data_IF_949779275430
#
_entry.id   IF_949779275430
#
_cell.length_a   1.000
_cell.length_b   1.000
_cell.length_c   1.000
_cell.angle_alpha   90.00
_cell.angle_beta   90.00
_cell.angle_gamma   90.00
#
_symmetry.space_group_name_H-M   'P 1'
#
loop_
_entity.id
_entity.type
_entity.pdbx_description
1 polymer ?
#
# COMPACT_ATOMS: atom_id res chain seq x y z
N UNK A 1 12.96 12.94 -3.78
CA UNK A 1 12.82 14.38 -3.58
C UNK A 1 11.99 14.15 -2.21
N UNK A 2 12.24 13.92 -1.24
CA UNK A 2 11.74 14.26 0.37
C UNK A 2 10.79 15.43 0.41
N UNK A 3 9.69 15.58 0.19
CA UNK A 3 9.00 16.54 0.40
C UNK A 3 8.69 16.62 2.12
N UNK A 4 9.35 17.35 2.82
CA UNK A 4 9.17 17.43 4.13
C UNK A 4 8.00 18.14 4.31
N UNK A 5 6.73 18.10 4.90
CA UNK A 5 5.50 18.77 4.80
C UNK A 5 5.49 18.37 6.12
N UNK A 6 5.59 19.58 6.91
CA UNK A 6 5.32 19.63 8.78
C UNK A 6 4.01 20.23 8.65
N UNK A 7 3.15 19.72 9.19
CA UNK A 7 1.88 20.02 9.59
C UNK A 7 1.40 20.17 10.79
N UNK A 8 1.22 21.54 11.65
CA UNK A 8 0.89 21.48 13.01
C UNK A 8 -0.85 21.49 13.18
N UNK A 9 -1.02 19.91 14.27
CA UNK A 9 -2.68 19.53 14.04
C UNK A 9 -2.77 19.56 15.85
N UNK A 10 -3.42 20.21 16.29
CA UNK A 10 -3.93 20.03 17.75
C UNK A 10 -5.15 18.84 17.98
N UNK A 11 -4.81 17.93 18.67
CA UNK A 11 -6.25 17.01 18.65
C UNK A 11 -6.18 16.76 20.90
N UNK A 12 -7.11 17.38 20.74
CA UNK A 12 -7.60 17.42 22.21
C UNK A 12 -8.02 16.10 23.03
N UNK A 13 -7.46 15.41 23.82
CA UNK A 13 -7.90 14.07 24.01
C UNK A 13 -9.67 14.45 24.53
N UNK A 14 -10.74 13.72 23.76
CA UNK A 14 -11.45 13.14 23.84
C UNK A 14 -11.75 11.72 24.55
N UNK A 15 -10.78 11.32 25.71
CA UNK A 15 -11.43 9.96 26.12
C UNK A 15 -12.00 10.38 27.44
N UNK A 16 -12.95 9.66 27.71
CA UNK A 16 -14.18 9.59 28.87
C UNK A 16 -13.58 10.19 30.02
N UNK A 17 -12.25 10.21 30.70
CA UNK A 17 -12.27 10.60 31.67
C UNK A 17 -11.74 11.57 31.88
N UNK A 18 -11.19 12.37 31.04
CA UNK A 18 -11.12 14.13 31.12
C UNK A 18 -12.61 14.92 31.02
N UNK A 19 -13.96 14.09 30.44
CA UNK A 19 -15.06 14.73 30.85
C UNK A 19 -15.28 14.16 32.17
N UNK A 20 -15.28 13.32 32.61
CA UNK A 20 -15.03 13.24 34.38
C UNK A 20 -14.80 14.01 35.15
N UNK A 21 -13.00 14.71 34.78
CA UNK A 21 -12.14 15.37 35.44
C UNK A 21 -13.25 17.14 35.56
N UNK A 22 -13.89 17.31 34.15
CA UNK A 22 -14.06 18.79 33.76
C UNK A 22 -15.15 18.97 34.64
N UNK A 23 -16.50 18.01 34.69
CA UNK A 23 -17.47 18.21 35.48
C UNK A 23 -16.91 18.25 36.95
N UNK A 24 -16.53 17.35 37.09
CA UNK A 24 -15.71 17.29 38.63
C UNK A 24 -15.17 18.84 39.15
N UNK A 25 -14.08 19.49 37.92
CA UNK A 25 -13.64 21.14 38.48
C UNK A 25 -15.18 22.11 38.14
N UNK A 26 -16.06 21.63 37.64
CA UNK A 26 -16.88 22.66 37.21
C UNK A 26 -18.06 22.42 38.91
N UNK A 27 -18.19 21.18 39.24
CA UNK A 27 -19.10 21.01 40.22
C UNK A 27 -18.31 21.41 41.83
N UNK A 28 -16.91 21.74 41.98
CA UNK A 28 -15.93 22.43 42.70
C UNK A 28 -16.15 23.91 42.82
N UNK A 29 -16.29 24.41 41.60
CA UNK A 29 -16.25 26.00 41.59
C UNK A 29 -17.22 26.40 41.81
N UNK A 30 -18.50 25.35 41.83
CA UNK A 30 -20.21 25.81 41.68
C UNK A 30 -20.45 25.89 43.45
N UNK A 31 -19.27 25.00 44.26
CA UNK A 31 -19.65 24.80 45.55
C UNK A 31 -18.80 26.09 46.53
N UNK A 32 -17.67 26.34 45.91
CA UNK A 32 -16.79 27.35 46.37
C UNK A 32 -18.02 28.46 46.05
N UNK A 33 -18.13 28.84 45.26
CA UNK A 33 -19.14 29.74 44.63
C UNK A 33 -19.89 29.89 45.70
N UNK A 34 -20.89 29.28 46.00
CA UNK A 34 -22.20 29.28 46.72
C UNK A 34 -21.92 29.15 48.26
N UNK A 35 -21.10 28.58 48.82
CA UNK A 35 -20.22 28.44 49.85
C UNK A 35 -19.97 30.58 50.20
N UNK A 36 -19.16 30.85 49.03
CA UNK A 36 -18.86 32.20 49.38
C UNK A 36 -19.96 33.27 49.57
N UNK A 37 -21.00 32.92 48.74
CA UNK A 37 -22.33 33.65 48.43
C UNK A 37 -23.46 33.52 49.86
N UNK A 38 -23.33 32.34 50.21
CA UNK A 38 -23.97 32.11 51.71
C UNK A 38 -23.32 32.41 53.14
N UNK A 39 -21.70 33.07 53.04
CA UNK A 39 -20.98 33.24 53.77
C UNK A 39 -21.10 35.36 54.04
N UNK A 40 -21.41 35.71 52.53
CA UNK A 40 -22.02 37.16 52.84
C UNK A 40 -23.31 37.41 52.54
N UNK A 41 -24.28 37.06 52.58
CA UNK A 41 -25.35 37.08 53.07
C UNK A 41 -25.46 37.05 54.42
N UNK A 42 -24.58 36.17 55.05
CA UNK A 42 -24.81 36.18 56.48
C UNK A 42 -24.41 37.30 57.29
N UNK A 43 -23.67 38.27 56.39
CA UNK A 43 -22.72 39.45 56.65
C UNK A 43 -23.30 40.81 56.55
N UNK A 44 -24.51 40.61 55.77
CA UNK A 44 -25.40 41.98 55.56
C UNK A 44 -24.91 43.21 55.15
N UNK A 45 -24.30 43.11 54.03
CA UNK A 45 -23.70 44.04 53.27
C UNK A 45 -24.37 44.27 51.72
N UNK A 46 -24.22 45.52 51.07
CA UNK A 46 -25.08 46.29 49.95
C UNK A 46 -25.07 45.52 49.11
N UNK A 47 -26.10 45.65 48.22
CA UNK A 47 -26.52 44.57 46.78
C UNK A 47 -25.77 44.52 45.36
N UNK A 48 -24.77 45.44 45.13
CA UNK A 48 -23.68 46.13 44.18
C UNK A 48 -22.65 45.08 43.97
N UNK A 49 -22.09 44.14 45.14
CA UNK A 49 -21.38 43.61 45.52
C UNK A 49 -21.38 42.10 45.02
N UNK A 50 -22.46 41.72 45.58
CA UNK A 50 -23.41 40.40 44.94
C UNK A 50 -23.51 40.15 43.64
N UNK A 51 -24.06 41.30 42.97
CA UNK A 51 -24.02 41.21 41.54
C UNK A 51 -22.68 40.38 40.46
N UNK A 52 -21.71 41.10 41.36
CA UNK A 52 -20.02 41.38 40.64
C UNK A 52 -19.80 39.61 41.09
N UNK A 53 -20.23 38.96 42.31
CA UNK A 53 -19.67 37.68 42.38
C UNK A 53 -21.00 37.19 41.57
N UNK A 54 -22.29 37.22 41.09
CA UNK A 54 -22.95 36.11 40.79
C UNK A 54 -22.69 36.22 39.09
N UNK A 55 -21.69 37.26 38.73
CA UNK A 55 -21.43 36.70 36.95
C UNK A 55 -20.24 35.47 36.79
N UNK A 56 -19.66 35.16 37.98
CA UNK A 56 -18.94 34.11 38.10
C UNK A 56 -19.66 32.67 37.74
N UNK A 57 -20.88 32.55 38.51
CA UNK A 57 -21.71 31.17 38.57
C UNK A 57 -22.59 31.05 37.21
N UNK A 58 -21.91 29.87 36.62
CA UNK A 58 -21.93 29.83 35.09
C UNK A 58 -23.78 29.04 34.66
N UNK A 59 -24.75 28.58 36.05
CA UNK A 59 -26.01 28.27 35.56
C UNK A 59 -26.86 29.24 36.68
N UNK A 60 -26.71 30.08 37.62
CA UNK A 60 -27.77 30.29 38.16
C UNK A 60 -28.07 31.58 37.34
N UNK A 61 -27.57 32.41 36.50
CA UNK A 61 -28.42 33.58 35.96
C UNK A 61 -29.37 33.82 35.84
N UNK A 62 -30.51 33.29 35.41
CA UNK A 62 -32.20 32.95 35.07
C UNK A 62 -32.60 33.56 36.58
N UNK A 63 -31.85 32.28 37.96
CA UNK A 63 -32.62 32.72 39.21
C UNK A 63 -32.08 33.60 39.89
N UNK A 64 -30.90 34.21 39.32
CA UNK A 64 -30.58 35.63 40.20
C UNK A 64 -30.88 36.94 39.32
N UNK A 65 -31.56 36.35 38.39
CA UNK A 65 -32.17 37.85 37.75
C UNK A 65 -33.73 37.79 38.33
N UNK A 66 -34.20 36.44 38.62
CA UNK A 66 -35.61 36.50 39.22
C UNK A 66 -35.43 36.94 40.64
N UNK A 67 -34.62 36.55 41.38
CA UNK A 67 -34.54 37.25 42.17
C UNK A 67 -33.96 38.47 42.99
N UNK A 68 -33.69 38.71 41.73
CA UNK A 68 -33.02 40.82 41.53
C UNK A 68 -34.18 41.28 41.25
N UNK A 69 -34.99 40.99 40.50
CA UNK A 69 -36.21 41.96 40.15
C UNK A 69 -37.49 41.37 41.03
N UNK A 70 -37.90 40.67 41.99
CA UNK A 70 -38.39 40.17 42.95
C UNK A 70 -38.13 40.87 43.80
N UNK A 71 -36.45 41.38 44.53
CA UNK A 71 -36.03 42.20 45.42
C UNK A 71 -36.85 43.82 45.09
N UNK A 72 -36.10 44.13 43.58
CA UNK A 72 -36.66 45.59 43.17
C UNK A 72 -37.94 45.71 42.70
N UNK A 73 -38.89 44.21 42.71
CA UNK A 73 -40.45 44.82 42.88
C UNK A 73 -41.29 45.33 44.59
N UNK A 74 -40.45 44.68 45.38
CA UNK A 74 -40.55 44.84 46.79
C UNK A 74 -40.01 45.84 47.96
N UNK A 75 -39.30 46.76 46.68
CA UNK A 75 -37.95 47.83 47.06
C UNK A 75 -38.77 49.31 46.75
N UNK A 76 -40.11 50.48 46.65
CA UNK A 76 -40.06 51.33 46.48
C UNK A 76 -38.59 52.59 46.00
N UNK A 77 -38.23 52.57 44.85
CA UNK A 77 -36.80 53.16 44.65
C UNK A 77 -36.03 52.59 44.17
N UNK A 78 -35.90 51.49 44.09
CA UNK A 78 -34.73 50.83 43.92
C UNK A 78 -34.37 50.68 41.88
N UNK A 79 -35.75 50.86 41.33
CA UNK A 79 -35.74 50.31 39.98
C UNK A 79 -34.55 51.54 38.72
N UNK A 80 -34.34 52.60 39.67
CA UNK A 80 -33.33 53.33 38.63
C UNK A 80 -31.68 52.83 38.90
N UNK A 81 -31.45 52.00 40.13
CA UNK A 81 -30.24 51.51 39.81
C UNK A 81 -30.31 50.11 39.67
N UNK A 82 -31.91 49.16 39.74
CA UNK A 82 -31.74 47.85 39.27
C UNK A 82 -31.58 47.32 37.36
N UNK A 83 -32.20 48.10 36.74
CA UNK A 83 -32.49 47.88 35.61
C UNK A 83 -30.98 47.42 34.50
N UNK A 84 -29.99 48.57 34.93
CA UNK A 84 -29.15 48.55 34.15
C UNK A 84 -27.94 47.02 34.30
N UNK A 85 -28.69 46.63 35.68
CA UNK A 85 -27.85 45.54 36.42
C UNK A 85 -28.51 44.24 35.72
N UNK A 86 -29.74 44.48 35.64
CA UNK A 86 -30.55 43.57 34.74
C UNK A 86 -30.06 43.02 33.63
N UNK A 87 -29.99 44.27 32.58
CA UNK A 87 -29.48 44.53 31.93
C UNK A 87 -28.24 43.84 30.98
N UNK A 88 -27.46 43.75 31.84
CA UNK A 88 -25.94 43.28 32.24
C UNK A 88 -26.14 41.81 31.81
N UNK A 89 -26.70 41.30 33.17
CA UNK A 89 -26.75 39.83 33.12
C UNK A 89 -27.83 39.11 32.30
N UNK A 90 -28.70 39.65 31.65
CA UNK A 90 -29.14 39.42 30.22
C UNK A 90 -28.51 38.80 28.81
N UNK A 91 -27.90 39.99 29.18
CA UNK A 91 -26.50 39.90 27.69
C UNK A 91 -25.78 39.16 28.40
N UNK A 92 -24.98 39.14 29.59
CA UNK A 92 -24.46 37.80 29.77
C UNK A 92 -24.52 36.44 29.47
N UNK A 93 -25.76 36.23 30.42
CA UNK A 93 -25.87 34.66 29.90
C UNK A 93 -26.34 34.37 28.59
N UNK A 94 -26.57 35.66 27.60
CA UNK A 94 -26.91 35.48 26.35
C UNK A 94 -25.93 34.92 25.47
N UNK A 95 -24.58 35.92 25.60
CA UNK A 95 -23.45 35.78 25.16
C UNK A 95 -22.86 34.08 25.66
N UNK A 96 -22.67 34.39 26.69
CA UNK A 96 -22.90 32.32 27.21
C UNK A 96 -23.39 31.71 26.53
N UNK A 97 -24.50 31.63 26.83
CA UNK A 97 -25.29 30.30 26.16
C UNK A 97 -25.27 30.47 24.33
N UNK A 98 -24.98 31.35 23.51
CA UNK A 98 -24.32 31.11 22.74
C UNK A 98 -22.73 30.57 21.82
N UNK A 99 -21.83 31.05 23.09
CA UNK A 99 -20.60 30.70 23.42
C UNK A 99 -20.41 28.83 23.76
N UNK A 100 -21.51 28.54 24.04
CA UNK A 100 -21.76 27.21 24.64
C UNK A 100 -22.56 26.01 23.73
N UNK A 101 -23.26 26.90 22.98
CA UNK A 101 -23.88 26.12 21.83
C UNK A 101 -22.79 25.90 20.53
N UNK A 102 -21.76 27.33 20.78
CA UNK A 102 -20.67 26.89 19.32
C UNK A 102 -19.94 26.07 19.91
N UNK A 103 -20.08 25.64 21.29
CA UNK A 103 -19.04 24.58 21.84
C UNK A 103 -19.70 23.08 22.03
N UNK A 104 -20.76 23.20 21.88
CA UNK A 104 -22.08 21.82 21.86
C UNK A 104 -22.54 21.61 20.46
N UNK A 105 -22.70 22.50 19.53
CA UNK A 105 -23.08 22.01 17.59
C UNK A 105 -21.97 21.79 17.47
N UNK A 106 -21.44 20.67 17.11
CA UNK A 106 -20.46 19.74 15.99
C UNK A 106 -21.11 20.82 14.68
N UNK A 107 -20.51 22.20 14.70
CA UNK A 107 -20.41 22.48 13.03
C UNK A 107 -20.10 21.77 11.91
N UNK A 108 -20.57 20.88 11.53
CA UNK A 108 -20.14 20.15 10.35
C UNK A 108 -19.67 20.90 8.72
N UNK A 109 -18.72 21.42 9.34
CA UNK A 109 -17.89 22.44 8.24
C UNK A 109 -16.41 21.54 7.89
N UNK A 110 -16.54 21.18 7.22
CA UNK A 110 -15.31 20.68 6.10
C UNK A 110 -13.96 21.39 6.32
N UNK A 111 -14.09 22.58 6.96
CA UNK A 111 -12.86 23.20 7.60
C UNK A 111 -12.17 22.29 8.45
N UNK A 112 -10.61 22.47 7.78
CA UNK A 112 -9.68 22.08 8.51
C UNK A 112 -9.52 23.12 10.37
N UNK A 113 -10.24 23.38 10.71
CA UNK A 113 -9.95 24.34 11.93
C UNK A 113 -10.13 23.04 13.29
N UNK A 114 -8.84 22.55 13.37
CA UNK A 114 -8.66 21.15 14.41
C UNK A 114 -9.41 21.68 15.37
N UNK A 115 -9.53 21.59 16.07
CA UNK A 115 -10.54 21.61 17.96
C UNK A 115 -9.57 22.36 19.25
N UNK A 116 -8.47 23.03 18.43
CA UNK A 116 -7.84 23.53 19.11
C UNK A 116 -8.61 25.05 19.07
N UNK A 117 -9.34 25.86 18.29
CA UNK A 117 -9.79 26.92 17.90
C UNK A 117 -10.92 27.51 19.13
N UNK A 118 -11.76 26.97 19.71
CA UNK A 118 -12.14 26.93 21.09
C UNK A 118 -11.90 26.92 22.12
N UNK A 119 -10.66 26.28 22.32
CA UNK A 119 -9.41 25.87 23.15
C UNK A 119 -8.84 26.97 24.00
N UNK A 120 -8.43 27.73 22.41
CA UNK A 120 -7.88 29.15 22.47
C UNK A 120 -8.63 30.19 22.83
N UNK A 121 -9.86 30.08 22.07
CA UNK A 121 -10.77 31.47 22.86
C UNK A 121 -11.30 31.50 24.06
N UNK A 122 -11.41 30.57 25.18
CA UNK A 122 -11.39 30.08 26.52
C UNK A 122 -10.35 30.35 27.44
N UNK A 123 -9.06 29.93 26.87
CA UNK A 123 -7.87 30.55 27.34
C UNK A 123 -8.03 32.45 27.27
N UNK A 124 -7.99 32.87 26.68
CA UNK A 124 -8.58 34.56 25.92
C UNK A 124 -8.88 35.00 27.14
N UNK A 125 -10.13 34.61 26.93
CA UNK A 125 -11.27 35.02 27.66
C UNK A 125 -10.72 34.57 29.10
N UNK A 126 -10.48 33.78 29.48
CA UNK A 126 -10.22 33.29 31.02
C UNK A 126 -8.73 34.54 31.33
N UNK A 127 -7.89 34.71 30.32
CA UNK A 127 -6.77 35.75 30.53
C UNK A 127 -7.46 37.26 30.69
N UNK A 128 -8.69 37.84 29.73
CA UNK A 128 -8.67 38.79 30.00
C UNK A 128 -9.90 38.83 31.12
N UNK A 129 -10.43 38.32 31.94
CA UNK A 129 -11.34 38.10 32.78
C UNK A 129 -10.27 38.02 34.11
N UNK A 130 -9.35 37.31 34.06
CA UNK A 130 -8.19 38.09 35.39
C UNK A 130 -7.57 39.20 35.57
N UNK A 131 -7.39 39.69 34.54
CA UNK A 131 -6.73 41.06 34.17
C UNK A 131 -7.81 42.16 34.65
N UNK A 132 -9.19 42.07 34.17
CA UNK A 132 -10.38 43.10 34.40
C UNK A 132 -10.49 42.65 35.94
N UNK A 133 -11.01 41.42 36.31
CA UNK A 133 -11.36 41.08 38.19
C UNK A 133 -9.42 41.91 38.98
N UNK A 134 -8.38 41.69 38.35
CA UNK A 134 -7.34 42.27 39.36
C UNK A 134 -7.20 43.54 39.11
N UNK A 135 -7.54 44.05 38.41
CA UNK A 135 -7.90 46.02 37.85
C UNK A 135 -9.01 46.87 38.97
N UNK A 136 -9.89 45.53 39.36
CA UNK A 136 -10.67 45.72 40.18
C UNK A 136 -11.35 45.54 41.82
N UNK A 137 -9.46 44.67 41.89
CA UNK A 137 -9.50 44.33 43.32
C UNK A 137 -9.01 45.29 44.37
N UNK A 138 -9.78 45.75 45.19
CA UNK A 138 -9.96 46.94 46.19
C UNK A 138 -8.59 46.37 47.55
N UNK A 139 -8.50 45.13 47.85
CA UNK A 139 -7.45 44.87 48.58
C UNK A 139 -6.17 45.66 48.99
N UNK A 140 -5.84 45.54 50.44
CA UNK A 140 -4.83 46.83 50.67
C UNK A 140 -3.56 46.28 50.29
N UNK A 141 -3.24 45.67 48.67
CA UNK A 141 -1.95 45.39 48.93
C UNK A 141 -1.18 46.04 47.87
N UNK A 142 0.14 45.70 47.83
CA UNK A 142 1.21 46.35 47.38
C UNK A 142 1.24 46.47 45.75
N UNK A 143 1.55 47.56 45.04
CA UNK A 143 1.44 47.32 43.59
C UNK A 143 2.37 46.07 42.80
N UNK A 144 3.41 46.25 43.51
CA UNK A 144 4.19 45.12 42.69
C UNK A 144 4.36 43.55 43.15
N UNK A 145 3.17 43.12 44.29
CA UNK A 145 2.36 42.14 44.46
C UNK A 145 1.39 41.65 43.96
N UNK A 146 0.64 42.51 43.13
CA UNK A 146 -0.41 42.65 42.83
C UNK A 146 -0.02 41.96 41.29
N UNK A 147 0.71 42.83 40.80
CA UNK A 147 1.78 42.33 39.26
C UNK A 147 2.00 40.85 39.37
N UNK A 148 2.69 40.77 40.36
CA UNK A 148 3.85 39.36 39.91
C UNK A 148 2.52 38.32 40.11
N UNK A 149 1.45 38.40 41.41
CA UNK A 149 0.36 37.43 41.48
C UNK A 149 -0.25 37.05 40.09
N UNK A 150 -0.65 38.40 39.64
CA UNK A 150 -1.30 38.21 37.88
C UNK A 150 -0.58 37.46 37.02
N UNK A 151 1.27 37.99 36.52
CA UNK A 151 2.17 37.40 35.96
C UNK A 151 1.75 35.91 36.83
N UNK A 152 1.90 35.26 37.34
CA UNK A 152 2.18 34.21 38.06
C UNK A 152 0.74 33.36 37.34
N UNK A 153 -0.52 33.80 37.64
CA UNK A 153 -1.73 33.47 37.26
C UNK A 153 -1.83 33.43 35.57
N UNK A 154 -0.81 34.63 34.92
CA UNK A 154 -1.42 34.57 33.42
C UNK A 154 -0.13 33.36 33.11
N UNK A 155 0.57 33.13 33.77
CA UNK A 155 1.76 31.84 33.26
C UNK A 155 1.25 30.40 33.56
N UNK A 156 0.52 30.32 34.71
CA UNK A 156 -0.46 29.09 34.87
C UNK A 156 -1.21 29.24 34.08
N UNK A 157 -2.25 29.88 33.90
CA UNK A 157 -3.17 29.80 32.06
C UNK A 157 -2.36 29.36 31.03
N UNK A 158 -1.36 29.85 30.84
CA UNK A 158 -0.11 29.88 29.87
C UNK A 158 0.11 27.67 29.42
N UNK A 159 0.69 27.78 30.49
CA UNK A 159 1.09 26.19 31.10
C UNK A 159 -0.06 25.16 30.65
N UNK A 160 -1.06 25.74 31.54
CA UNK A 160 -2.42 24.61 31.03
C UNK A 160 -3.00 24.59 29.54
N UNK A 161 -2.76 25.90 28.72
CA UNK A 161 -2.67 26.01 27.60
C UNK A 161 -2.25 24.84 26.55
N UNK A 162 -0.90 25.09 27.34
CA UNK A 162 0.09 24.21 26.43
C UNK A 162 0.07 22.58 26.81
N UNK A 163 -0.74 22.86 28.07
CA UNK A 163 -0.41 21.46 28.09
C UNK A 163 -2.23 20.31 27.84
N UNK A 164 -2.78 21.51 27.58
CA UNK A 164 -4.61 21.15 26.93
C UNK A 164 -3.79 20.77 25.85
N UNK A 165 -3.16 21.83 24.91
CA UNK A 165 -3.10 21.43 23.05
C UNK A 165 -2.44 20.63 23.16
N UNK A 166 -1.51 20.07 23.55
CA UNK A 166 -0.53 18.83 23.33
C UNK A 166 -0.04 19.08 22.32
N UNK A 167 0.77 20.10 21.68
CA UNK A 167 1.77 20.29 20.13
C UNK A 167 2.08 18.94 20.28
N UNK A 168 1.42 18.40 19.10
CA UNK A 168 2.40 17.18 18.97
C UNK A 168 2.99 17.58 17.04
N UNK A 169 4.29 16.78 16.77
CA UNK A 169 5.25 17.37 16.10
C UNK A 169 5.13 16.00 15.03
N UNK A 170 4.10 15.38 13.95
CA UNK A 170 3.78 14.39 13.10
C UNK A 170 5.02 14.48 12.21
N UNK A 171 5.69 13.85 12.06
CA UNK A 171 6.71 13.44 10.60
C UNK A 171 5.96 12.42 10.04
N UNK A 172 5.01 12.63 9.08
CA UNK A 172 4.60 11.76 8.11
C UNK A 172 5.80 11.42 7.10
N UNK A 173 6.69 10.18 7.27
CA UNK A 173 7.45 9.58 6.16
C UNK A 173 6.24 8.53 5.33
N UNK A 174 6.13 9.35 4.16
CA UNK A 174 5.22 7.99 3.15
C UNK A 174 6.12 7.21 2.46
N UNK A 175 6.44 6.26 2.82
CA UNK A 175 7.08 5.21 2.14
C UNK A 175 6.30 4.09 1.41
N UNK A 176 7.10 4.44 -0.03
CA UNK A 176 6.45 4.01 -0.92
C UNK A 176 6.61 2.70 -1.21
N UNK A 177 5.57 1.98 -0.84
CA UNK A 177 5.89 0.20 -1.00
C UNK A 177 6.35 0.12 -2.84
N UNK A 178 7.35 -0.20 -3.32
CA UNK A 178 7.28 -0.37 -4.65
C UNK A 178 7.15 -2.37 -5.18
N UNK A 179 6.18 -2.63 -5.69
CA UNK A 179 5.85 -3.69 -6.31
C UNK A 179 7.26 -4.68 -6.80
N UNK A 180 7.17 -5.65 -7.24
CA UNK A 180 8.18 -6.40 -7.73
C UNK A 180 7.46 -6.92 -9.42
N UNK A 181 8.62 -6.73 -10.17
CA UNK A 181 8.33 -7.31 -11.59
C UNK A 181 8.94 -8.23 -11.75
N UNK A 182 8.41 -9.09 -12.28
CA UNK A 182 9.07 -10.79 -12.00
C UNK A 182 9.27 -10.83 -13.81
N UNK A 183 10.53 -10.95 -14.39
CA UNK A 183 11.45 -11.14 -15.44
C UNK A 183 11.47 -12.57 -15.69
N UNK A 184 10.55 -13.13 -16.15
CA UNK A 184 10.87 -15.06 -15.92
C UNK A 184 11.05 -15.80 -17.39
N UNK A 185 12.66 -15.67 -17.60
CA UNK A 185 13.28 -16.21 -19.11
C UNK A 185 13.41 -18.08 -18.64
N UNK A 186 12.39 -18.16 -19.66
CA UNK A 186 12.67 -19.85 -20.27
C UNK A 186 14.41 -20.18 -20.59
N UNK A 187 14.37 -21.65 -19.99
CA UNK A 187 16.00 -21.61 -19.77
C UNK A 187 15.97 -23.47 -20.62
N UNK A 188 14.41 -23.64 -20.94
CA UNK A 188 14.32 -25.04 -21.27
C UNK A 188 14.87 -25.66 -22.86
N UNK A 189 15.10 -27.00 -22.83
CA UNK A 189 15.98 -27.79 -23.73
C UNK A 189 15.78 -27.31 -25.20
N UNK A 190 14.27 -26.94 -25.46
CA UNK A 190 13.25 -26.41 -26.71
C UNK A 190 14.20 -24.89 -26.94
N UNK A 191 14.70 -24.10 -25.46
CA UNK A 191 15.55 -22.75 -26.06
C UNK A 191 16.85 -22.73 -26.86
N UNK A 192 17.66 -24.09 -26.89
CA UNK A 192 19.13 -24.50 -27.33
C UNK A 192 18.55 -24.95 -29.54
N UNK A 193 16.95 -24.31 -29.45
CA UNK A 193 16.39 -24.57 -30.81
C UNK A 193 17.24 -23.55 -31.59
N UNK A 194 17.91 -23.80 -32.95
CA UNK A 194 18.70 -22.65 -33.59
C UNK A 194 17.56 -22.37 -34.95
N UNK A 195 16.66 -21.92 -34.90
CA UNK A 195 16.04 -21.57 -35.43
C UNK A 195 15.32 -19.64 -35.88
N UNK A 196 15.93 -18.94 -34.96
CA UNK A 196 15.99 -17.48 -34.79
C UNK A 196 16.78 -16.61 -35.62
N UNK A 197 16.34 -15.48 -36.16
CA UNK A 197 16.98 -14.97 -37.26
C UNK A 197 18.42 -13.98 -35.92
N UNK A 198 19.47 -13.36 -36.75
CA UNK A 198 20.71 -13.44 -35.56
C UNK A 198 20.05 -12.07 -35.40
N UNK A 199 19.35 -10.84 -36.05
CA UNK A 199 18.64 -9.97 -35.30
C UNK A 199 17.39 -10.27 -35.32
N UNK A 200 16.79 -10.34 -33.63
CA UNK A 200 15.55 -11.04 -33.10
C UNK A 200 14.30 -9.96 -33.41
N UNK A 201 14.69 -8.95 -34.02
CA UNK A 201 13.47 -8.25 -34.10
C UNK A 201 12.92 -8.36 -36.15
N UNK A 202 13.98 -9.13 -36.44
CA UNK A 202 13.23 -9.82 -38.12
C UNK A 202 12.38 -11.08 -38.03
N UNK A 203 11.45 -10.67 -38.25
CA UNK A 203 10.09 -11.75 -38.44
C UNK A 203 10.24 -13.27 -39.53
N UNK A 204 11.27 -13.24 -40.04
CA UNK A 204 11.60 -14.26 -40.82
C UNK A 204 13.17 -14.08 -41.40
N UNK A 205 13.82 -15.40 -41.39
CA UNK A 205 15.17 -15.63 -41.37
C UNK A 205 15.38 -15.59 -43.04
N UNK A 206 16.39 -14.82 -43.04
CA UNK A 206 16.89 -14.74 -44.91
C UNK A 206 17.68 -16.10 -45.39
N UNK A 207 18.02 -16.57 -46.46
CA UNK A 207 18.55 -17.69 -46.94
C UNK A 207 20.03 -17.84 -46.50
N UNK A 208 20.62 -16.64 -46.52
CA UNK A 208 21.93 -16.21 -46.41
C UNK A 208 22.19 -16.11 -45.41
N UNK A 209 21.17 -16.37 -43.68
CA UNK A 209 21.52 -15.65 -42.66
C UNK A 209 21.81 -17.32 -41.91
N UNK A 210 22.69 -17.14 -40.69
CA UNK A 210 23.03 -18.25 -40.14
C UNK A 210 21.62 -18.22 -38.80
N UNK A 211 21.16 -19.30 -38.63
CA UNK A 211 20.49 -19.20 -37.32
C UNK A 211 21.02 -19.54 -36.01
N UNK A 212 20.25 -18.21 -35.22
CA UNK A 212 20.85 -18.20 -33.69
C UNK A 212 20.30 -19.12 -33.00
N UNK A 213 19.91 -19.55 -31.71
CA UNK A 213 19.52 -20.43 -30.74
C UNK A 213 18.48 -19.29 -30.52
N UNK A 214 17.03 -19.68 -30.24
CA UNK A 214 16.56 -18.92 -29.39
C UNK A 214 16.77 -18.30 -27.89
N UNK A 215 17.47 -18.94 -27.36
CA UNK A 215 17.86 -18.31 -26.05
C UNK A 215 18.86 -17.18 -26.29
N UNK A 216 19.76 -17.57 -27.25
CA UNK A 216 20.76 -16.37 -27.72
C UNK A 216 19.98 -14.70 -28.03
N UNK A 217 18.98 -15.06 -28.90
CA UNK A 217 18.09 -13.93 -29.90
C UNK A 217 17.56 -13.27 -28.25
N UNK A 218 17.07 -14.23 -27.09
CA UNK A 218 16.67 -13.43 -25.73
C UNK A 218 17.49 -12.53 -25.27
N UNK A 219 18.48 -13.40 -25.22
CA UNK A 219 19.89 -12.81 -24.51
C UNK A 219 20.54 -11.14 -25.19
N UNK A 220 19.91 -11.42 -26.45
CA UNK A 220 20.55 -10.04 -27.40
C UNK A 220 19.39 -9.29 -26.85
N UNK A 221 18.63 -9.74 -26.60
CA UNK A 221 16.99 -8.73 -27.22
C UNK A 221 17.08 -7.82 -25.47
N UNK A 222 17.25 -8.75 -24.68
CA UNK A 222 17.52 -8.63 -23.03
C UNK A 222 18.79 -7.71 -22.84
N UNK A 223 19.64 -7.38 -23.60
CA UNK A 223 20.64 -6.88 -23.81
C UNK A 223 20.17 -5.07 -24.82
N UNK A 224 19.65 -5.31 -25.76
CA UNK A 224 19.33 -3.92 -26.32
C UNK A 224 18.03 -3.28 -25.56
N UNK A 225 17.46 -3.85 -25.02
CA UNK A 225 16.13 -3.72 -24.57
C UNK A 225 17.02 -3.24 -22.71
N UNK A 226 18.58 -3.26 -22.39
CA UNK A 226 17.95 -2.84 -20.91
C UNK A 226 18.14 -1.32 -20.32
N UNK A 227 18.18 -0.41 -21.56
CA UNK A 227 17.56 0.48 -20.75
C UNK A 227 16.27 0.70 -20.74
N UNK A 228 15.06 -0.19 -21.29
CA UNK A 228 13.94 0.07 -20.88
C UNK A 228 13.41 -0.37 -19.18
N UNK A 229 14.55 -2.14 -19.28
CA UNK A 229 14.47 -2.69 -18.19
C UNK A 229 15.03 -1.55 -17.08
N UNK A 230 15.66 -0.81 -16.81
CA UNK A 230 16.79 0.32 -16.25
C UNK A 230 15.17 1.36 -16.01
N UNK A 231 14.63 1.65 -16.65
CA UNK A 231 13.72 2.57 -16.70
C UNK A 231 12.19 2.14 -15.74
N UNK A 232 12.04 0.75 -16.28
CA UNK A 232 11.34 -0.04 -15.06
C UNK A 232 11.60 -0.31 -14.00
N UNK A 233 12.98 -0.44 -13.39
CA UNK A 233 13.54 -0.33 -12.21
C UNK A 233 13.61 1.08 -11.36
N UNK A 234 13.36 1.90 -12.23
CA UNK A 234 13.04 3.44 -11.64
C UNK A 234 11.76 3.54 -10.88
N UNK A 235 10.86 2.77 -11.44
CA UNK A 235 9.13 2.92 -10.71
C UNK A 235 8.96 1.73 -10.07
N UNK A 236 9.59 0.20 -10.16
CA UNK A 236 9.31 -1.14 -9.67
C UNK A 236 10.56 -1.98 -9.16
N UNK A 237 10.54 -2.20 -8.28
CA UNK A 237 11.96 -3.19 -8.25
C UNK A 237 11.83 -4.63 -9.24
N UNK A 238 13.05 -4.90 -10.26
CA UNK A 238 12.98 -5.63 -11.04
C UNK A 238 13.54 -7.19 -10.80
N UNK A 239 13.34 -8.50 -10.69
CA UNK A 239 13.99 -9.24 -10.83
C UNK A 239 14.22 -9.89 -12.28
N UNK A 240 15.17 -10.53 -12.98
CA UNK A 240 15.57 -11.39 -14.29
C UNK A 240 15.67 -12.67 -13.11
N UNK A 241 14.99 -13.08 -13.56
CA UNK A 241 15.06 -15.05 -13.06
C UNK A 241 14.69 -16.10 -14.59
N UNK A 242 15.46 -16.85 -14.70
CA UNK A 242 15.81 -18.22 -15.48
C UNK A 242 15.06 -19.12 -14.84
N UNK A 243 14.15 -20.18 -15.69
CA UNK A 243 13.72 -21.21 -15.10
C UNK A 243 13.60 -22.43 -16.07
N UNK A 244 13.33 -23.72 -15.81
CA UNK A 244 13.19 -25.11 -16.15
C UNK A 244 12.16 -25.48 -15.69
N UNK A 245 12.12 -26.31 -14.83
CA UNK A 245 10.79 -26.90 -14.38
C UNK A 245 11.07 -26.00 -13.04
N UNK A 246 12.21 -25.38 -12.03
CA UNK A 246 11.66 -24.29 -10.87
C UNK A 246 12.45 -23.28 -11.12
N UNK A 247 12.00 -22.16 -10.65
CA UNK A 247 13.05 -21.03 -10.27
C UNK A 247 15.07 -21.35 -10.20
N UNK A 248 15.23 -21.23 -11.17
CA UNK A 248 16.84 -21.23 -11.22
C UNK A 248 17.40 -19.51 -10.78
N UNK A 249 18.77 -19.45 -11.38
CA UNK A 249 19.39 -18.16 -11.41
C UNK A 249 18.49 -17.14 -11.52
N UNK A 250 18.92 -16.16 -10.85
CA UNK A 250 18.27 -14.72 -10.53
C UNK A 250 19.06 -13.37 -10.65
N UNK A 251 18.53 -11.81 -10.68
CA UNK A 251 18.98 -11.22 -11.02
C UNK A 251 18.30 -9.65 -10.33
N UNK A 252 18.54 -9.28 -9.34
CA UNK A 252 17.77 -8.00 -8.63
C UNK A 252 18.26 -6.98 -8.88
N UNK A 253 17.22 -6.10 -9.81
CA UNK A 253 17.59 -4.60 -10.50
C UNK A 253 16.71 -3.52 -9.63
N UNK A 254 17.28 -3.12 -8.49
CA UNK A 254 16.59 -2.33 -7.51
C UNK A 254 16.99 -1.21 -7.70
N UNK A 255 16.48 0.24 -7.76
CA UNK A 255 17.10 1.55 -7.26
C UNK A 255 18.89 1.84 -7.17
N UNK A 256 19.57 1.05 -5.59
CA UNK A 256 20.19 0.73 -5.91
C UNK A 256 21.58 -0.13 -6.53
N UNK A 257 20.90 -1.20 -7.54
CA UNK A 257 21.74 -2.20 -8.28
C UNK A 257 21.11 -2.16 -9.88
N UNK A 258 21.25 -1.11 -10.30
CA UNK A 258 20.94 -0.59 -11.55
C UNK A 258 21.63 -1.26 -12.68
N UNK A 259 22.78 -1.59 -12.11
CA UNK A 259 24.28 -2.27 -13.43
C UNK A 259 24.07 -3.65 -12.94
N UNK A 260 23.23 -4.27 -12.07
CA UNK A 260 23.15 -5.57 -11.88
C UNK A 260 23.40 -6.09 -13.25
N UNK A 261 24.36 -7.06 -13.07
CA UNK A 261 24.34 -8.07 -14.62
C UNK A 261 23.37 -9.25 -14.37
N UNK A 262 22.86 -9.38 -15.74
CA UNK A 262 21.78 -10.32 -15.89
C UNK A 262 21.94 -11.60 -15.42
N UNK A 263 21.57 -12.42 -15.06
CA UNK A 263 21.72 -13.79 -14.52
C UNK A 263 22.42 -14.84 -16.01
N UNK A 264 23.52 -15.81 -16.36
CA UNK A 264 23.97 -16.57 -17.10
C UNK A 264 22.12 -17.10 -18.02
N UNK A 265 21.69 -16.60 -19.07
CA UNK A 265 21.10 -17.44 -20.04
C UNK A 265 21.37 -18.35 -20.72
N UNK A 266 21.44 -19.51 -19.86
CA UNK A 266 21.80 -20.73 -21.03
C UNK A 266 21.01 -21.91 -20.90
N UNK A 267 20.33 -22.07 -21.76
CA UNK A 267 19.79 -23.19 -22.32
C UNK A 267 19.94 -24.79 -21.65
N UNK A 268 19.78 -25.19 -20.33
CA UNK A 268 20.94 -26.07 -19.73
C UNK A 268 19.34 -26.90 -19.02
N UNK A 269 18.27 -26.60 -19.31
CA UNK A 269 16.90 -27.32 -18.32
C UNK A 269 16.68 -28.54 -19.59
N UNK A 270 15.77 -29.42 -18.95
CA UNK A 270 15.57 -30.94 -19.85
C UNK A 270 14.28 -30.67 -20.38
N UNK A 271 13.45 -29.82 -18.64
CA UNK A 271 11.89 -29.60 -19.25
C UNK A 271 11.20 -28.32 -19.04
N UNK A 272 9.72 -28.09 -19.11
CA UNK A 272 9.61 -26.43 -19.33
C UNK A 272 8.33 -27.03 -18.54
N UNK A 273 8.40 -26.47 -17.40
CA UNK A 273 7.03 -26.37 -16.12
C UNK A 273 6.99 -25.08 -15.85
N UNK A 274 5.98 -24.17 -16.99
CA UNK A 274 5.64 -22.82 -16.89
C UNK A 274 5.22 -22.54 -15.44
N UNK A 275 3.96 -23.17 -15.30
CA UNK A 275 2.93 -23.19 -14.26
C UNK A 275 3.72 -23.25 -12.64
N UNK A 276 4.34 -24.59 -12.38
CA UNK A 276 5.03 -24.62 -11.19
C UNK A 276 6.10 -23.44 -10.93
N UNK A 277 6.65 -23.13 -12.11
CA UNK A 277 7.73 -22.14 -12.02
C UNK A 277 7.03 -20.36 -11.78
N UNK A 278 6.31 -20.20 -12.38
CA UNK A 278 5.62 -18.82 -11.91
C UNK A 278 5.14 -18.88 -10.98
N UNK A 279 3.86 -20.07 -10.59
CA UNK A 279 3.84 -20.17 -8.93
C UNK A 279 4.64 -20.20 -8.03
N UNK A 280 5.95 -20.84 -8.05
CA UNK A 280 6.94 -20.57 -7.38
C UNK A 280 7.80 -19.88 -7.06
N UNK A 281 7.81 -18.92 -7.65
CA UNK A 281 8.68 -17.76 -7.78
C UNK A 281 7.74 -16.67 -6.96
N UNK A 282 6.61 -16.48 -7.65
CA UNK A 282 5.46 -15.64 -6.58
C UNK A 282 5.24 -15.82 -5.36
N UNK A 283 5.73 -17.31 -4.99
CA UNK A 283 5.65 -17.66 -3.37
C UNK A 283 6.75 -17.22 -2.84
N UNK A 284 7.97 -17.20 -3.55
CA UNK A 284 8.80 -16.61 -2.97
C UNK A 284 8.76 -15.16 -2.61
N UNK A 285 8.38 -14.42 -3.25
CA UNK A 285 8.48 -13.21 -2.88
C UNK A 285 7.21 -12.80 -1.83
N UNK A 286 6.04 -13.50 -1.85
CA UNK A 286 4.87 -13.67 -1.12
C UNK A 286 5.53 -13.74 -0.06
N UNK A 287 6.57 -15.04 0.52
CA UNK A 287 7.18 -15.27 1.60
C UNK A 287 7.74 -14.18 2.24
N UNK A 288 8.32 -13.13 1.60
CA UNK A 288 9.56 -11.95 2.07
C UNK A 288 8.50 -10.95 2.41
N UNK A 289 7.20 -11.32 2.24
CA UNK A 289 6.25 -9.90 2.24
C UNK A 289 6.63 -9.21 1.32
N UNK A 290 7.13 -9.39 -0.11
CA UNK A 290 7.26 -8.47 -0.72
C UNK A 290 5.72 -8.48 -2.14
N UNK A 291 5.36 -7.48 -2.70
CA UNK A 291 4.67 -7.59 -3.12
C UNK A 291 4.44 -7.49 -4.52
N UNK A 292 4.24 -8.92 -5.01
CA UNK A 292 4.36 -8.96 -6.68
C UNK A 292 3.22 -8.15 -7.85
N UNK A 293 3.73 -7.05 -8.29
CA UNK A 293 3.12 -6.25 -9.44
C UNK A 293 3.13 -6.45 -10.26
N UNK A 294 3.69 -7.18 -11.42
CA UNK A 294 3.86 -8.01 -12.86
C UNK A 294 4.47 -9.10 -13.00
N UNK A 295 4.21 -10.15 -13.63
CA UNK A 295 4.99 -11.36 -14.38
C UNK A 295 5.41 -10.81 -15.84
N UNK A 296 6.77 -10.88 -16.28
CA UNK A 296 6.36 -10.98 -17.73
C UNK A 296 7.16 -12.09 -18.32
N UNK A 297 6.36 -12.62 -18.51
CA UNK A 297 6.87 -14.49 -19.30
C UNK A 297 7.34 -14.27 -20.54
N UNK A 298 9.19 -15.04 -20.61
CA UNK A 298 9.79 -14.97 -22.13
C UNK A 298 10.00 -16.74 -21.98
N UNK A 299 8.97 -17.52 -23.25
CA UNK A 299 9.21 -18.40 -23.17
C UNK A 299 8.82 -18.82 -24.98
N UNK A 300 8.72 -20.01 -25.09
CA UNK A 300 8.50 -20.90 -26.42
C UNK A 300 7.10 -21.19 -26.22
N UNK A 301 6.56 -20.89 -25.02
CA UNK A 301 5.13 -21.58 -24.90
C UNK A 301 4.75 -23.20 -25.06
N UNK A 302 5.59 -23.85 -24.64
CA UNK A 302 5.55 -25.41 -24.85
C UNK A 302 5.72 -26.06 -23.18
N UNK A 303 4.75 -26.22 -22.53
CA UNK A 303 4.90 -26.44 -21.65
C UNK A 303 4.54 -28.46 -21.90
N UNK A 304 5.82 -29.08 -21.55
CA UNK A 304 6.21 -30.11 -22.04
C UNK A 304 6.63 -31.46 -20.62
N UNK A 305 6.06 -30.67 -19.60
CA UNK A 305 5.93 -31.50 -18.61
C UNK A 305 4.33 -32.02 -17.91
N UNK A 306 4.32 -32.50 -16.74
CA UNK A 306 3.01 -32.69 -15.96
C UNK A 306 3.30 -32.08 -14.74
N UNK A 307 2.77 -30.42 -14.71
CA UNK A 307 2.86 -29.76 -13.90
C UNK A 307 1.97 -29.92 -12.95
N UNK A 308 2.44 -29.46 -11.26
CA UNK A 308 1.31 -29.72 -10.46
C UNK A 308 0.50 -28.12 -10.31
N UNK A 309 0.86 -27.07 -11.15
CA UNK A 309 -0.05 -26.56 -11.45
C UNK A 309 -0.61 -26.38 -13.09
N UNK A 310 -1.52 -26.56 -14.12
CA UNK A 310 -1.20 -25.90 -14.80
C UNK A 310 -1.41 -23.88 -15.24
N UNK A 311 -0.11 -23.61 -15.99
CA UNK A 311 0.10 -22.79 -16.20
C UNK A 311 -1.06 -22.10 -16.51
N UNK A 312 -2.41 -22.18 -17.51
CA UNK A 312 -3.75 -21.45 -17.35
C UNK A 312 -4.11 -20.92 -16.37
N UNK A 313 -4.46 -22.04 -15.13
CA UNK A 313 -4.89 -22.15 -13.65
C UNK A 313 -4.17 -20.87 -13.04
N UNK A 314 -2.83 -20.97 -12.71
CA UNK A 314 -1.95 -20.15 -11.96
C UNK A 314 -1.85 -18.21 -13.09
N UNK A 315 -2.26 -18.46 -14.17
CA UNK A 315 -2.31 -17.28 -14.81
C UNK A 315 -3.79 -16.40 -14.74
N UNK A 316 -5.14 -17.18 -14.23
CA UNK A 316 -6.09 -16.85 -13.81
C UNK A 316 -5.94 -16.53 -12.34
N UNK A 317 -5.38 -17.40 -12.07
CA UNK A 317 -5.19 -17.04 -10.12
C UNK A 317 -4.48 -15.81 -10.20
N UNK A 318 -3.27 -15.17 -10.73
CA UNK A 318 -2.51 -14.30 -10.18
C UNK A 318 -3.57 -12.88 -11.13
N UNK A 319 -3.73 -13.24 -12.58
CA UNK A 319 -4.56 -12.20 -12.80
C UNK A 319 -5.64 -11.70 -11.54
N UNK A 320 -7.00 -13.00 -11.28
CA UNK A 320 -7.75 -12.24 -10.37
C UNK A 320 -7.09 -11.56 -9.06
N UNK A 321 -5.98 -11.82 -8.57
CA UNK A 321 -4.82 -11.09 -7.42
C UNK A 321 -4.27 -9.84 -8.04
N UNK A 322 -5.39 -9.19 -8.79
CA UNK A 322 -4.56 -8.03 -9.90
C UNK A 322 -2.82 -8.07 -9.91
N UNK A 323 -2.13 -9.87 -9.88
CA UNK A 323 -1.21 -9.52 -10.73
C UNK A 323 -1.38 -9.93 -12.20
N UNK A 324 -1.17 -8.78 -13.74
CA UNK A 324 -1.05 -9.20 -14.38
C UNK A 324 -0.16 -10.44 -15.20
N UNK A 325 -0.17 -10.99 -15.82
CA UNK A 325 0.95 -12.01 -17.04
C UNK A 325 1.07 -11.26 -18.02
N UNK A 326 2.44 -10.61 -18.19
CA UNK A 326 2.43 -10.27 -19.56
C UNK A 326 3.79 -11.07 -20.49
N UNK A 327 2.97 -11.68 -21.56
CA UNK A 327 3.83 -12.93 -22.23
C UNK A 327 4.77 -12.63 -23.34
N UNK A 328 5.65 -12.69 -23.95
CA UNK A 328 6.80 -12.94 -25.20
C UNK A 328 6.87 -14.10 -25.89
N UNK A 329 5.83 -15.01 -26.96
CA UNK A 329 6.70 -15.41 -27.00
C UNK A 329 7.58 -15.50 -28.21
N UNK A 330 8.75 -16.54 -28.06
CA UNK A 330 9.69 -16.99 -28.89
C UNK A 330 10.18 -17.89 -29.30
N UNK A 331 10.10 -17.86 -30.84
CA UNK A 331 10.31 -18.74 -32.13
C UNK A 331 10.44 -18.03 -33.47
N UNK A 332 10.38 -19.09 -34.13
CA UNK A 332 10.19 -18.62 -35.69
C UNK A 332 9.02 -19.56 -36.94
N UNK A 333 8.34 -18.41 -37.28
CA UNK A 333 7.80 -19.17 -38.01
C UNK A 333 7.93 -19.58 -39.74
N UNK A 334 9.38 -19.45 -40.23
CA UNK A 334 10.01 -19.71 -40.98
C UNK A 334 11.04 -20.87 -40.87
N UNK A 335 10.36 -21.58 -41.61
CA UNK A 335 11.60 -23.15 -41.31
C UNK A 335 12.18 -22.55 -42.80
N UNK A 336 13.75 -22.29 -42.59
CA UNK A 336 14.49 -21.71 -43.63
C UNK A 336 15.07 -22.98 -43.87
N UNK A 337 15.97 -23.48 -45.22
CA UNK A 337 17.01 -24.12 -45.95
C UNK A 337 17.87 -24.48 -45.04
N UNK A 338 18.67 -23.38 -44.26
CA UNK A 338 19.74 -23.77 -42.85
C UNK A 338 19.72 -24.41 -41.66
N UNK A 339 18.03 -24.51 -41.25
CA UNK A 339 17.58 -25.23 -39.95
C UNK A 339 17.35 -27.06 -40.22
N UNK A 340 18.51 -27.66 -39.86
CA UNK A 340 18.59 -29.30 -40.07
C UNK A 340 18.43 -29.49 -38.64
N UNK A 341 17.43 -30.28 -38.88
CA UNK A 341 16.58 -30.60 -36.93
C UNK A 341 15.90 -31.93 -37.98
N UNK A 342 16.45 -33.08 -36.84
CA UNK A 342 15.79 -34.21 -36.76
C UNK A 342 15.28 -34.06 -35.51
N UNK A 343 14.03 -34.42 -34.99
CA UNK A 343 12.72 -34.69 -33.70
C UNK A 343 11.94 -35.34 -33.69
N UNK A 344 11.87 -35.98 -32.43
CA UNK A 344 10.78 -37.17 -32.27
C UNK A 344 9.09 -35.95 -31.61
N UNK A 345 8.51 -35.99 -32.35
CA UNK A 345 7.32 -35.00 -32.49
C UNK A 345 6.20 -36.00 -32.27
N UNK A 346 5.78 -37.28 -32.05
CA UNK A 346 4.97 -37.95 -31.20
C UNK A 346 5.72 -39.45 -30.84
N UNK A 347 5.62 -39.70 -29.87
CA UNK A 347 5.80 -41.27 -29.54
C UNK A 347 4.23 -41.61 -29.04
N UNK A 348 4.11 -42.75 -29.56
CA UNK A 348 2.82 -43.55 -28.89
C UNK A 348 3.65 -45.10 -28.82
N UNK A 349 3.27 -45.50 -27.35
CA UNK A 349 2.91 -46.90 -27.17
C UNK A 349 2.47 -47.01 -25.97
N UNK A 350 1.55 -48.00 -25.64
CA UNK A 350 0.67 -49.09 -24.66
C UNK A 350 1.53 -48.71 -23.51
N UNK A 351 1.75 -48.44 -22.49
CA UNK A 351 2.56 -48.46 -20.61
C UNK A 351 2.64 -49.87 -20.52
N UNK A 352 1.27 -50.84 -20.75
CA UNK A 352 1.48 -51.72 -20.39
C UNK A 352 1.17 -53.20 -21.14
N UNK A 353 1.79 -54.18 -21.60
CA UNK A 353 1.22 -55.02 -22.87
C UNK A 353 1.04 -56.59 -21.41
N UNK A 354 0.42 -56.82 -22.23
CA UNK A 354 0.25 -58.78 -21.65
C UNK A 354 1.42 -59.21 -22.00
N UNK A 355 2.55 -60.53 -21.60
CA UNK A 355 2.98 -61.18 -21.97
C UNK A 355 3.34 -61.58 -23.25
N UNK A 356 3.52 -61.72 -24.04
CA UNK A 356 3.71 -62.64 -25.71
C UNK A 356 2.39 -61.81 -26.57
N UNK A 357 2.26 -60.61 -26.11
CA UNK A 357 1.16 -59.88 -26.68
C UNK A 357 2.31 -58.88 -27.59
N UNK A 358 1.93 -58.42 -28.97
CA UNK A 358 2.39 -57.20 -29.28
C UNK A 358 2.31 -55.69 -28.98
N UNK A 359 3.39 -55.66 -28.73
CA UNK A 359 3.89 -53.94 -28.47
C UNK A 359 3.89 -53.32 -29.54
N UNK A 360 2.50 -52.13 -29.69
CA UNK A 360 2.67 -51.34 -30.70
C UNK A 360 3.60 -49.84 -30.72
N UNK A 361 4.70 -49.82 -31.27
CA UNK A 361 5.02 -48.30 -31.17
C UNK A 361 5.35 -47.46 -32.37
N UNK A 362 4.17 -46.55 -32.18
CA UNK A 362 4.38 -45.68 -33.67
C UNK A 362 4.83 -44.88 -33.01
N UNK A 363 5.72 -43.72 -34.02
CA UNK A 363 6.67 -42.32 -33.63
C UNK A 363 6.21 -41.55 -34.52
N UNK A 364 6.05 -40.26 -34.57
CA UNK A 364 6.42 -39.73 -35.72
C UNK A 364 7.37 -38.34 -35.56
N UNK A 365 8.67 -39.25 -36.64
CA UNK A 365 9.65 -37.98 -37.00
C UNK A 365 9.59 -36.70 -37.64
N UNK A 366 9.96 -36.20 -37.32
CA UNK A 366 9.94 -34.36 -37.97
C UNK A 366 11.45 -34.51 -38.41
N UNK A 367 11.32 -34.07 -40.04
CA UNK A 367 13.03 -34.22 -40.16
C UNK A 367 12.80 -32.50 -40.92
N UNK A 368 13.70 -31.73 -40.85
CA UNK A 368 13.50 -30.09 -41.35
C UNK A 368 14.67 -30.10 -41.94
N UNK A 369 15.18 -28.84 -43.28
CA UNK A 369 16.02 -28.57 -43.84
C UNK A 369 17.04 -30.19 -44.30
N UNK A 370 16.97 -31.31 -44.22
CA UNK A 370 17.04 -32.20 -44.76
C UNK A 370 17.32 -32.92 -45.99
N UNK A 371 16.63 -31.92 -46.72
CA UNK A 371 16.43 -32.45 -48.52
C UNK A 371 17.53 -33.46 -49.18
N UNK A 372 17.32 -34.40 -49.54
CA UNK A 372 18.38 -34.95 -50.23
C UNK A 372 19.24 -36.01 -49.18
N UNK A 373 19.04 -36.15 -47.94
CA UNK A 373 19.51 -37.20 -46.84
C UNK A 373 18.46 -38.21 -46.46
N UNK A 374 19.43 -39.27 -46.20
CA UNK A 374 18.99 -40.60 -45.39
C UNK A 374 19.07 -40.59 -44.19
N UNK A 375 17.85 -40.56 -43.41
CA UNK A 375 17.09 -40.78 -41.72
C UNK A 375 17.43 -41.72 -42.05
N UNK A 376 17.82 -42.48 -40.34
CA UNK A 376 17.94 -43.71 -40.35
C UNK A 376 17.30 -43.75 -39.01
N UNK A 377 15.80 -44.31 -38.50
CA UNK A 377 14.93 -44.58 -37.61
C UNK A 377 15.45 -45.79 -36.95
N UNK A 378 15.70 -45.73 -35.88
CA UNK A 378 16.07 -47.24 -35.05
C UNK A 378 14.85 -47.48 -33.72
N UNK A 379 14.17 -47.85 -33.35
CA UNK A 379 13.35 -48.25 -32.26
C UNK A 379 14.61 -49.51 -31.83
N UNK A 380 14.73 -48.95 -30.22
CA UNK A 380 15.43 -50.06 -29.11
C UNK A 380 14.58 -50.34 -27.91
N UNK A 381 14.30 -51.52 -27.58
CA UNK A 381 13.88 -51.70 -26.15
C UNK A 381 15.17 -52.44 -25.16
N UNK A 382 15.03 -52.14 -24.24
CA UNK A 382 16.31 -52.21 -23.47
C UNK A 382 17.61 -52.32 -24.52
N UNK A 383 18.39 -52.85 -24.95
CA UNK A 383 19.64 -52.86 -25.59
C UNK A 383 19.36 -53.45 -26.72
N UNK A 384 17.96 -54.08 -26.97
CA UNK A 384 17.92 -54.95 -28.50
C UNK A 384 17.33 -53.96 -29.35
N UNK A 385 17.51 -54.30 -30.43
CA UNK A 385 17.22 -53.21 -31.74
C UNK A 385 15.56 -53.73 -31.95
N UNK A 386 14.87 -53.54 -32.24
CA UNK A 386 13.55 -53.64 -32.30
C UNK A 386 12.95 -53.66 -33.63
N UNK A 387 13.59 -53.09 -34.44
CA UNK A 387 13.25 -52.14 -35.61
C UNK A 387 14.11 -50.97 -36.47
N UNK A 388 14.14 -51.37 -37.46
CA UNK A 388 14.78 -49.94 -38.25
C UNK A 388 14.09 -49.24 -39.52
N UNK A 389 13.98 -48.28 -40.08
CA UNK A 389 13.04 -47.63 -41.33
C UNK A 389 14.28 -46.55 -41.10
N UNK A 390 14.92 -46.47 -43.13
CA UNK A 390 15.65 -45.46 -43.32
C UNK A 390 14.67 -44.57 -43.84
N UNK A 391 14.59 -43.73 -44.17
CA UNK A 391 13.55 -42.89 -45.15
C UNK A 391 14.51 -41.71 -45.78
N UNK A 392 14.32 -41.41 -47.11
CA UNK A 392 15.03 -40.44 -48.33
C UNK A 392 13.76 -39.01 -48.03
N UNK A 393 14.53 -38.32 -47.64
CA UNK A 393 13.64 -36.80 -47.52
C UNK A 393 14.02 -36.18 -48.69
N UNK A 394 13.20 -35.71 -49.38
CA UNK A 394 12.40 -35.18 -50.27
C UNK A 394 12.12 -33.60 -50.37
N UNK A 395 11.46 -33.54 -49.18
CA UNK A 395 10.56 -31.87 -48.55
C UNK A 395 11.17 -31.30 -48.10
N UNK A 396 11.04 -30.02 -47.76
CA UNK A 396 12.26 -28.83 -46.77
C UNK A 396 11.42 -29.18 -45.39
N UNK A 397 9.98 -29.79 -45.71
CA UNK A 397 9.57 -30.34 -43.93
C UNK A 397 8.96 -31.57 -44.86
N UNK A 398 9.17 -32.52 -43.54
CA UNK A 398 9.29 -34.02 -43.72
C UNK A 398 8.56 -34.27 -42.41
N UNK A 399 7.23 -34.83 -42.23
CA UNK A 399 6.85 -35.89 -41.52
C UNK A 399 6.54 -36.93 -41.79
N UNK A 400 7.45 -37.67 -40.93
CA UNK A 400 8.03 -39.32 -40.87
C UNK A 400 7.24 -40.25 -40.21
N UNK A 401 6.00 -40.96 -40.86
CA UNK A 401 5.41 -41.69 -39.39
C UNK A 401 6.07 -42.97 -39.26
N UNK A 402 6.83 -43.53 -38.89
CA UNK A 402 7.40 -45.00 -38.35
C UNK A 402 6.44 -45.46 -37.39
N UNK A 403 6.47 -47.23 -38.06
CA UNK A 403 5.77 -47.50 -36.74
C UNK A 403 6.26 -49.34 -36.87
N UNK A 404 6.82 -49.71 -35.24
CA UNK A 404 7.69 -50.80 -35.08
C UNK A 404 6.72 -51.55 -33.93
N UNK A 405 6.79 -52.97 -33.93
CA UNK A 405 5.77 -53.36 -33.56
C UNK A 405 7.12 -54.47 -32.55
N UNK A 406 7.01 -54.56 -31.20
CA UNK A 406 7.75 -55.75 -30.47
C UNK A 406 7.14 -56.72 -29.97
N UNK A 407 7.30 -57.67 -29.66
CA UNK A 407 6.93 -58.48 -28.70
C UNK A 407 7.84 -59.10 -27.73
N UNK A 408 7.63 -58.56 -26.57
CA UNK A 408 8.58 -58.53 -25.31
C UNK A 408 8.41 -59.98 -24.51
#
# INVERSE_FOLDING_TARGET
MDILAATLEFHPPIDGMWRVVLWVAVGLGLLWEAASLLRWIRRGRSSAAAVWMSLAALPAGPVIAIVVALYGAMTPGAKRRTLPLLHACLWGSVILATGALAFLVPVGTSARWSRGGPILAVMILAIIWSLRAYRRTTSPVGRRLKTFLLALRILVLLLLGITVLRPTVRRIRTERIRGWVLVAVDVSGSMRRRDMPAVYTDATLRDDEEPVSRIQAVREALRDQRRAIEYLADQADVEVLTFSDLPGASAELTEDKRDARFPPLAAIGKVTAIGDALARAADLHTAREEEVAAILLISDGCNNTVDQFDPQVVARRKGAAGVPIYTVGVGSETVTGATRTLTVKDLRSPEEVQAFNRLPVAATIEAIGLVGREVKVTCRFADQVVGQETHKITRRYALLPVKFVHVP
#
